data_IF_323181007112
#
_entry.id   IF_323181007112
#
_cell.length_a   1.000
_cell.length_b   1.000
_cell.length_c   1.000
_cell.angle_alpha   90.00
_cell.angle_beta   90.00
_cell.angle_gamma   90.00
#
_symmetry.space_group_name_H-M   'P 1'
#
loop_
_entity.id
_entity.type
_entity.pdbx_description
1 polymer ?
#
# COMPACT_ATOMS: atom_id res chain seq x y z
N UNK A 1 -6.36 14.44 9.97
CA UNK A 1 -6.50 12.62 9.43
C UNK A 1 -5.44 12.52 8.67
N UNK A 2 -4.75 11.21 9.29
CA UNK A 2 -3.63 10.76 8.49
C UNK A 2 -3.83 9.84 7.27
N UNK A 3 -3.13 9.62 6.46
CA UNK A 3 -3.06 9.29 4.82
C UNK A 3 -2.20 8.23 4.77
N UNK A 4 -2.71 7.36 4.19
CA UNK A 4 -1.85 6.36 3.56
C UNK A 4 -1.82 6.16 1.82
N UNK A 5 -0.65 6.14 1.50
CA UNK A 5 -0.77 5.98 -0.04
C UNK A 5 -0.29 4.75 -0.12
N UNK A 6 -0.78 4.37 -1.14
CA UNK A 6 -0.94 2.50 -0.89
C UNK A 6 -0.89 2.19 -2.40
N UNK A 7 -0.08 2.69 -3.53
CA UNK A 7 -0.36 2.56 -4.99
C UNK A 7 1.05 2.93 -5.38
N UNK A 8 1.17 2.25 -6.60
CA UNK A 8 2.76 2.84 -6.97
C UNK A 8 3.94 1.97 -6.74
N UNK A 9 4.57 2.39 -7.84
CA UNK A 9 6.20 1.56 -7.84
C UNK A 9 6.97 1.42 -6.53
N UNK A 10 5.95 1.82 -5.65
CA UNK A 10 7.06 1.80 -4.66
C UNK A 10 6.82 0.22 -3.70
N UNK A 11 5.61 0.52 -3.55
CA UNK A 11 5.15 -0.86 -3.30
C UNK A 11 4.97 -2.01 -3.98
N UNK A 12 4.97 -1.73 -5.65
CA UNK A 12 5.18 -2.86 -6.43
C UNK A 12 6.42 -3.27 -6.46
N UNK A 13 8.00 -2.42 -6.64
CA UNK A 13 9.51 -3.02 -6.26
C UNK A 13 9.50 -3.89 -5.24
N UNK A 14 8.73 -3.45 -3.89
CA UNK A 14 9.24 -4.16 -2.45
C UNK A 14 8.27 -5.89 -3.13
N UNK A 15 7.02 -6.40 -3.39
CA UNK A 15 6.31 -7.19 -4.15
C UNK A 15 7.25 -7.88 -4.96
N UNK A 16 7.24 -7.76 -6.37
CA UNK A 16 8.74 -7.73 -6.91
C UNK A 16 9.75 -8.08 -6.47
N UNK A 17 10.57 -7.28 -5.12
CA UNK A 17 11.64 -8.37 -4.47
C UNK A 17 11.74 -9.44 -3.90
N UNK A 18 10.34 -9.02 -3.33
CA UNK A 18 9.86 -10.24 -2.37
C UNK A 18 9.33 -11.95 -3.23
N UNK A 19 8.89 -11.19 -4.32
CA UNK A 19 8.61 -12.48 -5.20
C UNK A 19 9.56 -13.19 -5.88
N UNK A 20 10.64 -12.34 -6.05
CA UNK A 20 11.80 -12.93 -6.89
C UNK A 20 11.67 -11.95 -8.46
N UNK A 21 10.78 -11.12 -8.66
CA UNK A 21 10.19 -11.21 -9.68
C UNK A 21 11.25 -9.85 -10.55
N UNK A 22 11.43 -9.84 -11.80
CA UNK A 22 12.78 -9.14 -12.18
C UNK A 22 11.99 -8.52 -13.75
N UNK A 23 10.61 -8.71 -13.87
CA UNK A 23 10.20 -8.24 -15.14
C UNK A 23 9.14 -8.15 -15.22
N UNK A 24 8.15 -7.56 -16.27
CA UNK A 24 7.03 -7.05 -16.67
C UNK A 24 6.25 -8.26 -16.46
N UNK A 25 6.75 -9.40 -17.76
CA UNK A 25 6.70 -10.53 -18.17
C UNK A 25 6.46 -11.69 -16.80
N UNK A 26 7.61 -11.85 -15.92
CA UNK A 26 7.15 -12.27 -14.69
C UNK A 26 5.85 -12.13 -13.88
N UNK A 27 5.58 -10.63 -13.93
CA UNK A 27 4.14 -10.34 -13.07
C UNK A 27 3.16 -10.96 -14.24
N UNK A 28 3.42 -11.07 -15.22
CA UNK A 28 1.84 -11.31 -16.10
C UNK A 28 1.75 -12.94 -15.88
N UNK A 29 3.08 -13.69 -15.93
CA UNK A 29 3.05 -14.97 -16.05
C UNK A 29 2.33 -15.09 -13.95
N UNK A 30 3.25 -14.70 -13.36
CA UNK A 30 2.35 -14.83 -11.89
C UNK A 30 1.46 -14.42 -11.80
N UNK A 31 0.78 -13.77 -12.91
CA UNK A 31 -0.70 -13.40 -12.66
C UNK A 31 -1.51 -11.98 -12.01
N UNK A 32 -1.67 -11.17 -12.88
CA UNK A 32 -1.98 -9.55 -12.20
C UNK A 32 -2.91 -9.83 -10.96
N UNK A 33 -3.53 -10.58 -10.55
CA UNK A 33 -4.88 -10.61 -9.71
C UNK A 33 -3.92 -10.86 -8.41
N UNK A 34 -3.09 -11.93 -8.43
CA UNK A 34 -2.40 -12.47 -7.65
C UNK A 34 -1.24 -11.68 -6.92
N UNK A 35 -0.61 -10.50 -8.26
CA UNK A 35 0.26 -9.62 -7.58
C UNK A 35 -0.33 -8.51 -6.95
N UNK A 36 -1.37 -8.25 -7.49
CA UNK A 36 -2.55 -6.86 -7.33
C UNK A 36 -2.70 -7.54 -5.59
N UNK A 37 -3.37 -8.64 -5.02
CA UNK A 37 -3.56 -9.18 -4.08
C UNK A 37 -2.11 -9.22 -3.10
N UNK A 38 -0.90 -9.98 -3.56
CA UNK A 38 0.36 -9.59 -2.37
C UNK A 38 0.64 -7.92 -2.38
N UNK A 39 0.57 -7.55 -2.83
CA UNK A 39 0.40 -5.68 -3.07
C UNK A 39 -0.39 -5.04 -1.72
N UNK A 40 -1.58 -5.33 -2.14
CA UNK A 40 -2.58 -4.91 -1.01
C UNK A 40 -2.33 -5.49 0.49
N UNK A 41 -1.67 -6.60 0.63
CA UNK A 41 -1.49 -6.98 1.92
C UNK A 41 -0.01 -6.40 2.35
N UNK A 42 0.81 -5.85 2.00
CA UNK A 42 2.25 -5.50 1.80
C UNK A 42 2.05 -4.63 2.60
N UNK A 43 1.17 -3.50 2.16
CA UNK A 43 0.50 -1.95 2.60
C UNK A 43 0.23 -1.95 4.37
N UNK A 44 -0.48 -2.67 4.23
CA UNK A 44 -1.15 -3.26 5.59
C UNK A 44 0.06 -3.82 6.98
N UNK A 45 1.37 -4.31 6.31
CA UNK A 45 2.07 -4.77 7.12
C UNK A 45 3.13 -3.78 7.65
N UNK A 46 3.25 -2.46 6.97
CA UNK A 46 3.45 -1.58 7.36
C UNK A 46 3.23 -0.48 8.48
N UNK A 47 1.80 -0.60 8.17
CA UNK A 47 0.31 -0.16 8.50
C UNK A 47 1.01 0.44 10.18
N UNK A 48 0.79 -0.44 10.95
CA UNK A 48 1.54 -1.04 12.54
C UNK A 48 2.49 -0.05 12.82
N UNK A 49 3.63 -0.49 12.43
CA UNK A 49 5.24 -0.19 12.34
C UNK A 49 4.83 1.54 12.17
N UNK A 50 4.34 1.93 11.39
CA UNK A 50 3.88 3.41 11.13
C UNK A 50 3.15 3.98 12.07
N UNK A 51 2.02 3.54 12.49
CA UNK A 51 1.41 3.87 13.73
C UNK A 51 1.97 4.20 15.36
N UNK A 52 2.90 2.43 15.36
CA UNK A 52 3.39 2.78 16.51
C UNK A 52 4.80 3.82 16.68
N UNK A 53 4.95 3.65 14.94
CA UNK A 53 6.36 5.12 15.42
C UNK A 53 5.70 6.26 15.30
N UNK A 54 4.24 6.74 14.97
CA UNK A 54 3.58 8.10 15.38
C UNK A 54 3.20 8.69 16.71
N UNK A 55 2.46 7.10 17.60
CA UNK A 55 2.79 7.23 18.81
C UNK A 55 3.84 7.52 19.65
N UNK A 56 5.17 6.94 19.31
CA UNK A 56 6.19 7.29 20.35
C UNK A 56 6.75 8.25 19.72
N UNK A 57 6.77 9.12 18.58
CA UNK A 57 7.09 10.43 18.83
C UNK A 57 6.39 11.75 19.12
N UNK A 58 4.89 11.16 19.66
CA UNK A 58 4.02 12.10 20.08
C UNK A 58 3.66 12.90 18.97
N UNK A 59 3.65 12.26 17.75
CA UNK A 59 3.05 13.04 16.93
C UNK A 59 1.46 13.15 16.42
N UNK A 60 0.38 13.86 17.19
CA UNK A 60 -0.99 13.57 17.48
C UNK A 60 -1.67 14.07 16.52
N UNK A 61 -2.09 12.81 15.68
CA UNK A 61 -2.87 12.96 14.20
C UNK A 61 -4.12 11.73 14.98
N UNK A 62 -4.92 12.57 13.63
CA UNK A 62 -6.11 10.95 13.94
C UNK A 62 -5.71 10.20 12.83
N UNK A 63 -5.07 8.30 13.50
CA UNK A 63 -4.90 7.77 12.91
C UNK A 63 -6.22 6.27 12.46
N UNK A 64 -6.95 6.76 13.19
CA UNK A 64 -8.21 5.85 13.27
C UNK A 64 -9.39 6.10 12.64
N UNK A 65 -9.35 7.13 11.45
CA UNK A 65 -9.71 7.80 10.39
C UNK A 65 -8.57 7.97 9.60
N UNK A 66 -7.86 7.03 8.75
CA UNK A 66 -6.85 8.15 7.68
C UNK A 66 -7.87 7.76 6.73
N UNK A 67 -7.52 8.45 5.57
CA UNK A 67 -7.63 8.14 4.18
C UNK A 67 -6.98 7.07 3.38
N UNK A 68 -7.33 6.62 2.55
CA UNK A 68 -7.07 5.40 2.11
C UNK A 68 -6.59 5.38 0.16
N UNK A 69 -5.70 5.31 -0.15
CA UNK A 69 -5.80 5.96 -1.25
C UNK A 69 -6.43 4.28 -2.39
N UNK A 70 -6.25 2.95 -1.95
CA UNK A 70 -6.77 1.96 -2.30
C UNK A 70 -8.56 1.99 -1.82
N UNK A 71 -8.75 3.26 -1.40
CA UNK A 71 -10.44 2.81 -1.07
C UNK A 71 -11.13 3.67 -2.50
N UNK A 72 -12.63 2.45 -2.59
CA UNK A 72 -13.14 2.99 -4.09
C UNK A 72 -13.78 4.38 -3.72
N UNK A 73 -13.84 4.74 -2.61
CA UNK A 73 -14.51 6.11 -2.75
C UNK A 73 -13.57 7.52 -2.89
N UNK A 74 -11.89 6.97 -2.74
CA UNK A 74 -10.97 7.85 -3.13
C UNK A 74 -10.66 7.57 -4.06
N UNK A 75 -10.53 6.71 -4.86
CA UNK A 75 -10.47 6.26 -6.39
C UNK A 75 -11.75 7.18 -7.27
N UNK A 76 -12.60 6.58 -6.70
CA UNK A 76 -13.80 7.84 -7.75
C UNK A 76 -13.34 8.67 -7.54
N UNK A 77 -13.18 10.11 -6.22
CA UNK A 77 -12.76 10.82 -5.83
C UNK A 77 -11.48 11.44 -7.18
N UNK A 78 -10.88 10.66 -7.46
CA UNK A 78 -9.77 11.04 -8.39
C UNK A 78 -9.71 11.06 -9.82
N UNK A 79 -11.12 10.27 -10.09
CA UNK A 79 -11.87 10.06 -11.62
C UNK A 79 -13.02 11.09 -12.09
N UNK A 80 -13.18 12.15 -10.99
CA UNK A 80 -14.05 12.94 -11.65
C UNK A 80 -13.25 14.72 -11.02
#
# INVERSE_FOLDING_TARGET
KAGWDTHGLPVEIEVEKKLGLSSKQGIEEYGIEAFNQECRQSVFTYEKEWRRMTERIGYWIDLDAPYITLDNNYIETVWW
#
